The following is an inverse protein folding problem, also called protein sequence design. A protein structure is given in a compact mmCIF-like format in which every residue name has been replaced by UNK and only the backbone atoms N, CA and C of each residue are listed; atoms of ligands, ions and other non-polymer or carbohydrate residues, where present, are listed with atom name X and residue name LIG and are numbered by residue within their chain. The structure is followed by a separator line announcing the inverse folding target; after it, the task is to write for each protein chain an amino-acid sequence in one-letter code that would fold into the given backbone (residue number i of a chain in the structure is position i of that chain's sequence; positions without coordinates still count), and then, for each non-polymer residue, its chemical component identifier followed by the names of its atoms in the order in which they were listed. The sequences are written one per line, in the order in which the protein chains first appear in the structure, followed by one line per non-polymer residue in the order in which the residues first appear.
data_IF_227176069200
#
_entry.id   IF_227176069200
#
_cell.length_a   1.000
_cell.length_b   1.000
_cell.length_c   1.000
_cell.angle_alpha   90.00
_cell.angle_beta   90.00
_cell.angle_gamma   90.00
#
_symmetry.space_group_name_H-M   'P 1'
#
loop_
_entity.id
_entity.type
_entity.pdbx_description
1 polymer ?
#
# COMPACT_ATOMS: atom_id res chain seq x y z
N UNK A 1 44.01 -23.19 8.51
CA UNK A 1 44.10 -23.87 9.58
C UNK A 1 43.47 -23.04 10.46
N UNK A 2 41.88 -22.67 11.00
CA UNK A 2 41.79 -22.91 12.67
C UNK A 2 39.87 -23.10 12.68
N UNK A 3 40.09 -23.91 13.94
CA UNK A 3 38.71 -24.63 14.19
C UNK A 3 37.56 -23.49 14.89
N UNK A 4 36.47 -24.62 14.56
CA UNK A 4 35.21 -25.02 15.03
C UNK A 4 34.97 -24.70 16.47
N UNK A 5 33.96 -24.56 16.74
CA UNK A 5 33.15 -24.46 18.08
C UNK A 5 31.43 -24.43 18.01
N UNK A 6 31.03 -25.44 18.04
CA UNK A 6 29.97 -25.63 18.02
C UNK A 6 29.24 -26.03 19.45
N UNK A 7 28.02 -24.67 19.71
CA UNK A 7 27.33 -25.06 20.61
C UNK A 7 25.92 -25.29 20.89
N UNK A 8 25.59 -26.74 20.87
CA UNK A 8 24.49 -26.95 21.09
C UNK A 8 23.70 -26.35 22.88
N UNK A 9 23.02 -26.28 23.21
CA UNK A 9 22.11 -25.79 24.07
C UNK A 9 20.90 -26.33 24.02
N UNK A 10 20.70 -27.85 24.65
CA UNK A 10 19.32 -28.24 25.06
C UNK A 10 18.85 -27.87 26.29
N UNK A 11 17.53 -27.32 26.43
CA UNK A 11 16.69 -26.94 27.47
C UNK A 11 15.28 -27.97 27.12
N UNK A 12 15.48 -28.86 28.11
CA UNK A 12 14.19 -29.31 28.75
C UNK A 12 12.51 -29.34 28.84
N UNK A 13 12.07 -29.91 28.55
CA UNK A 13 10.26 -30.16 29.11
C UNK A 13 10.25 -29.59 30.39
N UNK A 14 9.17 -28.92 30.82
CA UNK A 14 7.91 -29.55 31.55
C UNK A 14 6.58 -28.79 31.59
N UNK A 15 5.68 -30.09 31.56
CA UNK A 15 4.57 -30.57 31.23
C UNK A 15 4.16 -29.83 32.31
N UNK A 16 2.96 -29.16 32.70
CA UNK A 16 2.10 -28.77 33.84
C UNK A 16 0.41 -29.17 33.22
N UNK A 17 0.29 -30.60 33.50
CA UNK A 17 -1.48 -30.40 33.56
C UNK A 17 -2.09 -30.07 34.82
N UNK A 18 -3.06 -29.03 34.64
CA UNK A 18 -4.29 -29.22 35.70
C UNK A 18 -5.64 -29.35 35.12
N UNK A 19 -6.12 -30.43 35.56
CA UNK A 19 -7.59 -31.00 34.90
C UNK A 19 -8.25 -30.65 36.41
N UNK A 20 -9.63 -29.87 36.11
CA UNK A 20 -10.47 -30.04 37.38
C UNK A 20 -11.81 -29.98 36.43
N UNK A 21 -12.50 -30.76 37.05
CA UNK A 21 -14.06 -30.73 36.35
C UNK A 21 -14.64 -30.22 37.75
N UNK A 22 -16.26 -29.49 37.51
CA UNK A 22 -17.08 -29.31 37.84
C UNK A 22 -18.28 -28.69 37.34
N UNK A 23 -19.27 -29.92 37.76
CA UNK A 23 -20.71 -30.56 37.82
C UNK A 23 -21.44 -28.98 37.62
N UNK A 24 -22.96 -29.10 36.62
CA UNK A 24 -24.25 -28.75 36.44
C UNK A 24 -24.47 -28.33 37.80
N UNK A 25 -25.13 -27.56 37.01
CA UNK A 25 -27.01 -27.15 37.50
C UNK A 25 -27.94 -26.29 36.66
N UNK A 26 -29.00 -26.87 36.76
CA UNK A 26 -30.35 -26.41 35.24
C UNK A 26 -31.24 -24.85 36.29
N UNK A 27 -31.67 -24.49 35.03
CA UNK A 27 -32.66 -23.46 35.21
C UNK A 27 -33.33 -23.12 34.66
N UNK A 28 -34.14 -23.85 34.02
CA UNK A 28 -35.28 -22.91 32.78
C UNK A 28 -36.19 -22.22 33.17
N UNK A 29 -36.31 -20.99 32.70
CA UNK A 29 -36.94 -19.83 32.76
C UNK A 29 -37.54 -19.55 31.16
N UNK A 30 -38.85 -19.65 30.78
CA UNK A 30 -39.09 -18.48 29.16
C UNK A 30 -39.54 -17.59 29.90
N UNK A 31 -38.90 -16.29 28.61
CA UNK A 31 -39.51 -15.13 28.84
C UNK A 31 -38.76 -13.65 28.14
N UNK A 32 -39.54 -13.52 27.27
CA UNK A 32 -39.82 -12.15 26.27
C UNK A 32 -38.94 -11.68 25.32
N UNK A 33 -39.29 -11.87 24.03
CA UNK A 33 -38.66 -11.12 23.16
C UNK A 33 -38.85 -9.52 23.52
N UNK A 34 -37.14 -9.00 23.51
CA UNK A 34 -37.20 -7.94 22.89
C UNK A 34 -36.60 -7.19 21.69
N UNK A 35 -37.46 -7.18 20.66
CA UNK A 35 -37.01 -6.46 19.00
C UNK A 35 -36.29 -5.12 20.09
N UNK A 36 -35.10 -5.25 19.91
CA UNK A 36 -34.26 -4.12 19.67
C UNK A 36 -34.02 -4.08 18.28
N UNK A 37 -34.59 -3.38 16.94
CA UNK A 37 -34.14 -2.75 16.21
C UNK A 37 -33.55 -1.54 16.71
N UNK A 38 -32.41 -1.99 16.64
CA UNK A 38 -30.97 -0.69 16.60
C UNK A 38 -30.85 -0.33 15.27
N UNK A 39 -31.56 1.40 14.93
CA UNK A 39 -30.89 2.36 14.37
C UNK A 39 -29.45 1.86 14.09
N UNK A 40 -29.58 1.28 12.97
CA UNK A 40 -28.35 1.31 12.19
C UNK A 40 -27.95 3.20 11.18
N UNK A 41 -27.64 4.17 12.22
CA UNK A 41 -28.25 5.21 11.71
C UNK A 41 -26.66 5.22 10.85
N UNK A 42 -26.40 5.24 9.81
CA UNK A 42 -25.63 5.96 8.76
C UNK A 42 -24.82 6.96 9.06
N UNK A 43 -23.29 6.83 9.37
CA UNK A 43 -22.89 8.04 9.62
C UNK A 43 -22.64 9.30 8.44
N UNK A 44 -23.40 9.86 8.37
CA UNK A 44 -23.37 10.78 7.38
C UNK A 44 -21.73 10.65 6.62
N UNK A 45 -21.49 10.32 4.84
CA UNK A 45 -20.61 10.35 4.48
C UNK A 45 -19.99 11.76 4.74
N UNK A 46 -18.57 12.14 5.48
CA UNK A 46 -17.85 13.01 5.30
C UNK A 46 -17.77 13.59 3.99
N UNK A 47 -17.90 15.04 3.46
CA UNK A 47 -17.48 15.05 1.78
C UNK A 47 -16.40 14.61 1.85
N UNK A 48 -16.15 13.99 0.60
CA UNK A 48 -14.48 13.77 -0.01
C UNK A 48 -14.07 14.87 -0.06
N UNK A 49 -13.61 15.19 0.73
CA UNK A 49 -12.26 16.47 0.84
C UNK A 49 -11.73 16.09 -1.01
N UNK A 50 -11.29 16.94 -1.73
CA UNK A 50 -11.01 17.07 -2.90
C UNK A 50 -9.08 16.67 -2.26
N UNK A 51 -8.67 15.61 -3.09
CA UNK A 51 -7.24 15.59 -2.46
C UNK A 51 -6.40 16.61 -2.92
N UNK A 52 -5.83 17.21 -1.95
CA UNK A 52 -5.31 18.30 -2.33
C UNK A 52 -3.46 17.91 -3.10
N UNK A 53 -3.83 18.72 -4.37
CA UNK A 53 -3.33 18.54 -5.13
C UNK A 53 -2.25 19.18 -5.77
N UNK A 54 -0.66 18.64 -5.19
CA UNK A 54 0.52 19.17 -5.18
C UNK A 54 1.34 19.47 -6.64
N UNK A 55 1.28 20.74 -7.16
CA UNK A 55 1.75 21.46 -8.54
C UNK A 55 3.08 21.89 -8.36
N UNK A 56 3.41 22.01 -6.92
CA UNK A 56 4.75 22.74 -7.08
C UNK A 56 6.39 22.59 -7.42
N UNK A 57 6.17 20.94 -7.75
CA UNK A 57 7.01 20.04 -8.56
C UNK A 57 8.53 19.79 -7.38
N UNK A 58 8.07 20.43 -6.03
CA UNK A 58 8.71 19.70 -4.42
C UNK A 58 9.15 18.36 -4.36
N UNK A 59 10.19 18.04 -4.31
CA UNK A 59 10.84 16.63 -3.79
C UNK A 59 9.37 16.53 -2.53
N UNK A 60 9.57 15.06 -2.60
CA UNK A 60 8.92 14.83 -1.53
C UNK A 60 9.43 13.20 -0.98
N UNK A 61 10.15 12.88 0.09
CA UNK A 61 10.94 11.91 1.17
C UNK A 61 9.70 11.51 1.94
N UNK A 62 10.11 10.19 2.25
CA UNK A 62 9.13 9.02 3.17
C UNK A 62 8.96 7.76 2.27
N UNK A 63 8.38 6.76 3.04
CA UNK A 63 8.28 4.82 2.77
C UNK A 63 7.78 5.23 1.77
N UNK A 64 8.01 4.03 0.09
CA UNK A 64 7.24 3.19 -0.40
C UNK A 64 7.30 2.30 0.02
N UNK A 65 5.95 1.58 -0.75
CA UNK A 65 6.00 0.51 -1.09
C UNK A 65 5.32 0.21 -2.33
N UNK A 66 5.06 -1.48 -2.62
CA UNK A 66 4.78 -1.63 -4.17
C UNK A 66 3.00 -2.68 -3.90
N UNK A 67 2.43 -2.20 -4.98
CA UNK A 67 0.88 -3.24 -5.22
C UNK A 67 1.23 -4.47 -5.05
N UNK A 68 0.55 -4.96 -4.21
CA UNK A 68 0.27 -6.38 -3.88
C UNK A 68 0.08 -7.40 -4.92
N UNK A 69 0.18 -8.55 -5.33
CA UNK A 69 -0.97 -9.35 -6.73
C UNK A 69 -2.13 -9.10 -6.93
N UNK A 70 -3.01 -9.08 -5.47
CA UNK A 70 -4.90 -8.77 -5.38
C UNK A 70 -5.24 -7.16 -6.19
N UNK A 71 -4.02 -6.30 -6.33
CA UNK A 71 -4.54 -5.63 -7.26
C UNK A 71 -4.47 -5.57 -8.82
N UNK A 72 -3.58 -6.26 -9.20
CA UNK A 72 -3.80 -6.09 -10.28
C UNK A 72 -5.24 -6.25 -10.79
N UNK A 73 -4.67 -5.73 -12.58
CA UNK A 73 -5.84 -5.07 -13.45
C UNK A 73 -7.29 -4.38 -12.54
N UNK A 74 -7.12 -4.09 -11.75
CA UNK A 74 -8.13 -3.13 -10.85
C UNK A 74 -8.30 -1.79 -11.28
N UNK A 75 -9.28 -1.30 -11.44
CA UNK A 75 -9.31 0.34 -11.89
C UNK A 75 -8.98 0.64 -10.64
N UNK A 76 -7.89 1.96 -11.10
CA UNK A 76 -7.07 2.86 -10.73
C UNK A 76 -7.70 4.30 -10.53
N UNK A 77 -7.57 5.12 -9.77
CA UNK A 77 -8.21 6.48 -9.99
C UNK A 77 -8.27 7.08 -11.18
N UNK A 78 -7.43 7.11 -12.16
CA UNK A 78 -7.46 7.48 -13.51
C UNK A 78 -8.49 6.67 -14.25
N UNK A 79 -8.80 5.84 -13.85
CA UNK A 79 -9.68 4.97 -15.03
C UNK A 79 -9.04 4.01 -15.34
N UNK A 80 -7.65 3.82 -15.57
CA UNK A 80 -7.11 2.97 -16.59
C UNK A 80 -6.99 1.74 -15.34
N UNK A 81 -6.49 0.14 -16.11
CA UNK A 81 -6.25 -1.02 -14.87
C UNK A 81 -4.69 -0.58 -14.50
N UNK A 82 -4.82 -1.24 -13.17
CA UNK A 82 -3.47 -1.15 -12.79
C UNK A 82 -2.80 -2.98 -13.62
N UNK A 83 -1.73 -2.40 -14.19
CA UNK A 83 -0.92 -3.37 -14.68
C UNK A 83 0.54 -3.41 -14.24
N UNK A 84 1.01 -4.43 -13.03
CA UNK A 84 1.90 -4.43 -12.83
C UNK A 84 3.20 -4.49 -13.62
N UNK A 85 2.67 -4.90 -15.22
CA UNK A 85 4.34 -4.96 -15.74
C UNK A 85 5.04 -3.36 -16.20
N UNK A 86 3.83 -2.26 -15.71
CA UNK A 86 3.79 -1.21 -16.64
C UNK A 86 4.61 -0.38 -15.16
N UNK A 87 5.55 0.69 -15.29
CA UNK A 87 6.00 1.28 -14.62
C UNK A 87 4.98 2.79 -13.93
N UNK A 88 3.77 2.41 -13.71
CA UNK A 88 2.94 3.55 -12.37
C UNK A 88 3.07 3.43 -11.09
N UNK A 89 2.53 4.66 -10.36
CA UNK A 89 2.40 4.41 -9.11
C UNK A 89 1.06 5.36 -8.61
N UNK A 90 0.59 5.08 -7.13
CA UNK A 90 -0.46 5.58 -6.82
C UNK A 90 0.40 7.10 -5.66
N UNK A 91 -0.03 8.55 -5.81
CA UNK A 91 0.24 9.67 -4.68
C UNK A 91 -0.78 10.24 -4.38
N UNK A 92 -0.41 10.22 -3.18
CA UNK A 92 -1.97 11.48 -2.19
C UNK A 92 -1.86 12.87 -3.12
N UNK A 93 -0.80 13.15 -3.33
CA UNK A 93 -0.78 14.79 -3.52
C UNK A 93 -0.20 14.95 -5.33
N UNK A 94 0.51 14.38 -5.85
CA UNK A 94 0.83 14.59 -7.30
C UNK A 94 -0.26 14.54 -8.02
N UNK A 95 -0.63 15.49 -9.13
CA UNK A 95 -1.54 15.56 -10.32
C UNK A 95 -1.24 13.82 -11.15
N UNK A 96 -2.68 13.17 -11.47
CA UNK A 96 -2.80 12.33 -12.00
C UNK A 96 -2.11 12.69 -13.44
N UNK A 97 -0.95 11.20 -14.01
CA UNK A 97 -0.49 11.53 -15.32
C UNK A 97 1.29 12.75 -14.59
N UNK A 98 1.28 12.79 -13.81
CA UNK A 98 2.46 13.22 -13.20
C UNK A 98 3.69 12.16 -13.31
N UNK A 99 4.86 12.58 -14.35
CA UNK A 99 5.80 11.56 -14.21
C UNK A 99 7.06 12.44 -13.49
N UNK A 100 7.62 11.23 -12.57
CA UNK A 100 8.23 11.48 -11.69
C UNK A 100 9.58 10.61 -11.53
N UNK A 101 10.61 10.81 -11.19
CA UNK A 101 11.94 9.92 -10.77
C UNK A 101 11.93 9.26 -9.15
N UNK A 102 11.69 8.35 -9.32
CA UNK A 102 12.06 7.84 -7.61
C UNK A 102 13.00 7.46 -7.42
N UNK A 103 13.89 7.46 -6.00
CA UNK A 103 15.08 7.49 -6.37
C UNK A 103 15.19 6.51 -4.36
N UNK A 104 15.40 5.10 -4.54
CA UNK A 104 15.76 4.22 -3.33
C UNK A 104 17.01 4.89 -2.87
N UNK A 105 16.23 5.27 -1.07
CA UNK A 105 17.67 5.72 -0.51
C UNK A 105 18.56 5.10 0.01
N UNK A 106 18.18 3.38 -0.07
CA UNK A 106 19.04 2.57 0.56
C UNK A 106 20.35 2.41 -0.18
N UNK A 107 19.94 1.94 -1.58
CA UNK A 107 20.49 1.50 -2.31
C UNK A 107 21.12 2.36 -3.64
N UNK A 108 20.53 3.64 -4.24
CA UNK A 108 20.42 4.73 -4.73
C UNK A 108 20.36 4.26 -6.22
N UNK A 109 19.69 3.39 -6.54
CA UNK A 109 18.85 3.00 -7.68
C UNK A 109 17.23 3.83 -7.58
N UNK A 110 17.21 4.28 -9.45
CA UNK A 110 16.22 4.83 -9.80
C UNK A 110 15.49 4.15 -10.60
N UNK A 111 14.04 5.01 -10.87
CA UNK A 111 13.49 4.33 -12.15
C UNK A 111 12.26 5.78 -12.08
N UNK A 112 11.88 5.68 -13.26
CA UNK A 112 10.56 6.82 -13.22
C UNK A 112 9.22 6.00 -13.49
N UNK A 113 8.78 6.81 -13.11
CA UNK A 113 7.00 6.32 -12.96
C UNK A 113 5.75 7.28 -13.31
N UNK A 114 4.79 6.67 -13.73
CA UNK A 114 3.65 7.65 -14.32
C UNK A 114 2.49 7.63 -12.57
N UNK A 115 2.12 8.57 -12.19
CA UNK A 115 0.97 8.19 -11.54
C UNK A 115 -0.21 8.22 -12.08
N UNK A 116 -1.10 7.22 -11.80
CA UNK A 116 -1.83 6.60 -11.84
C UNK A 116 -3.22 6.85 -11.45
N UNK A 117 -3.00 6.59 -9.88
CA UNK A 117 -3.57 5.61 -8.84
C UNK A 117 -3.57 7.29 -7.77
N UNK A 118 -4.38 7.22 -6.30
CA UNK A 118 -4.55 7.79 -5.46
C UNK A 118 -4.28 6.55 -4.38
N UNK A 119 -3.09 7.35 -3.92
CA UNK A 119 -3.04 6.60 -2.18
C UNK A 119 -1.33 7.45 -2.07
N UNK A 120 -0.59 6.32 -1.21
CA UNK A 120 -0.97 5.27 -0.04
C UNK A 120 -1.87 6.11 0.96
N UNK A 121 -3.04 5.13 1.60
CA UNK A 121 -3.45 5.29 2.83
C UNK A 121 -3.07 5.60 4.11
N UNK A 122 -1.67 4.91 3.95
CA UNK A 122 -0.94 4.16 5.12
C UNK A 122 -0.20 5.73 5.97
N UNK A 123 0.05 5.91 7.10
CA UNK A 123 0.88 6.91 7.47
C UNK A 123 2.33 6.28 7.14
N UNK A 124 3.06 7.33 6.95
CA UNK A 124 4.12 7.81 6.60
C UNK A 124 4.98 7.81 5.09
N UNK A 125 4.08 6.57 4.46
CA UNK A 125 4.06 6.66 2.95
C UNK A 125 3.89 7.39 1.97
N UNK A 126 4.37 7.75 1.26
CA UNK A 126 4.69 9.18 0.16
C UNK A 126 4.09 8.39 -1.02
N UNK A 127 4.27 6.78 -1.98
CA UNK A 127 4.15 6.68 -2.80
C UNK A 127 3.72 5.04 -2.69
N UNK A 128 3.15 4.17 -3.75
CA UNK A 128 3.36 2.78 -4.01
C UNK A 128 3.18 2.61 -4.87
N UNK A 129 4.34 1.91 -5.36
CA UNK A 129 4.89 1.60 -6.91
C UNK A 129 4.21 -0.08 -7.90
N UNK A 130 4.35 0.16 -8.65
CA UNK A 130 3.68 -1.21 -9.36
C UNK A 130 5.10 -2.08 -9.39
N UNK A 131 4.86 -3.63 -9.39
CA UNK A 131 6.08 -4.43 -8.63
C UNK A 131 6.92 -4.59 -10.41
N UNK A 132 7.05 -4.24 -11.09
CA UNK A 132 8.04 -3.57 -12.27
C UNK A 132 8.59 -2.53 -11.59
N UNK A 133 7.97 -1.22 -11.07
CA UNK A 133 9.26 -0.39 -10.82
C UNK A 133 9.89 -0.76 -9.56
N UNK A 134 9.23 -1.30 -8.56
CA UNK A 134 9.71 -2.06 -7.43
C UNK A 134 10.72 -2.58 -7.95
N UNK A 135 10.92 -3.73 -8.67
CA UNK A 135 12.05 -4.52 -9.25
C UNK A 135 13.44 -3.53 -9.48
N UNK A 136 12.96 -2.41 -10.25
CA UNK A 136 14.16 -1.60 -10.95
C UNK A 136 14.43 -0.74 -9.70
N UNK A 137 13.95 -0.29 -8.41
CA UNK A 137 14.31 0.01 -7.28
C UNK A 137 14.83 -0.95 -6.59
N UNK A 138 14.80 -1.84 -6.69
CA UNK A 138 15.78 -3.35 -5.92
C UNK A 138 14.73 -3.49 -4.93
N UNK A 139 13.81 -2.80 -4.34
CA UNK A 139 12.51 -3.12 -3.41
C UNK A 139 12.06 -3.89 -2.96
N UNK A 140 12.00 -4.90 -3.82
CA UNK A 140 11.05 -6.08 -3.90
C UNK A 140 11.17 -7.08 -2.37
N UNK A 141 12.37 -7.41 -2.43
CA UNK A 141 12.75 -8.25 -0.62
C UNK A 141 11.96 -7.53 0.61
N UNK A 142 12.38 -6.45 0.47
CA UNK A 142 12.14 -5.68 1.36
C UNK A 142 10.35 -5.24 1.81
N UNK A 143 9.88 -4.59 0.72
CA UNK A 143 8.35 -4.68 0.68
C UNK A 143 8.33 -3.38 0.77
N UNK A 144 8.66 -2.30 1.43
CA UNK A 144 8.74 -1.04 1.70
C UNK A 144 10.46 -0.15 1.92
N UNK A 145 10.41 1.06 1.64
CA UNK A 145 11.88 1.32 1.62
C UNK A 145 11.90 2.93 1.66
N UNK A 146 12.98 3.34 1.99
CA UNK A 146 12.45 5.28 1.99
C UNK A 146 12.62 5.70 0.40
N UNK A 147 12.31 6.63 -0.05
CA UNK A 147 12.39 7.02 -1.14
C UNK A 147 12.66 8.32 -1.37
N UNK A 148 12.89 9.23 -2.67
CA UNK A 148 12.74 10.35 -2.73
C UNK A 148 12.29 10.66 -4.17
N UNK A 149 11.05 11.12 -4.27
CA UNK A 149 10.29 11.37 -5.07
C UNK A 149 10.61 12.48 -5.60
N UNK A 150 10.67 12.72 -6.85
CA UNK A 150 10.94 14.17 -7.76
C UNK A 150 10.41 14.40 -8.93
N UNK A 151 9.20 15.24 -8.64
CA UNK A 151 8.22 15.20 -10.17
C UNK A 151 9.20 15.73 -10.76
N UNK A 152 9.00 15.32 -12.79
CA UNK A 152 9.77 15.73 -13.47
C UNK A 152 9.01 16.52 -14.86
N UNK A 153 7.80 16.14 -15.14
CA UNK A 153 6.53 16.50 -16.01
C UNK A 153 5.34 16.53 -15.03
N UNK A 154 4.56 17.80 -14.31
CA UNK A 154 3.42 17.82 -13.92
C UNK A 154 2.62 18.18 -14.80
N UNK A 155 1.35 17.68 -15.03
CA UNK A 155 -0.15 18.03 -15.95
C UNK A 155 -1.00 19.22 -15.06
N UNK A 156 -0.90 20.54 -15.95
CA UNK A 156 -1.31 21.37 -15.19
C UNK A 156 -3.01 21.21 -15.33
N UNK A 157 -3.15 20.50 -16.60
CA UNK A 157 -4.78 20.81 -16.54
C UNK A 157 -5.29 19.27 -16.58
N UNK A 158 -6.54 19.26 -16.33
CA UNK A 158 -7.39 17.80 -16.39
C UNK A 158 -7.21 17.30 -18.16
N UNK A 159 -6.89 17.85 -19.13
CA UNK A 159 -6.98 17.05 -20.44
C UNK A 159 -5.48 16.33 -20.13
N UNK A 160 -4.50 17.28 -19.85
CA UNK A 160 -3.26 16.99 -19.72
C UNK A 160 -2.99 16.03 -19.04
N UNK A 161 -3.34 15.82 -17.28
CA UNK A 161 -4.08 14.49 -17.19
C UNK A 161 -3.83 13.65 -17.46
N UNK A 162 -5.17 13.45 -18.50
CA UNK A 162 -5.95 12.19 -19.43
C UNK A 162 -4.88 11.72 -20.33
N UNK A 163 -4.33 12.79 -21.19
CA UNK A 163 -3.14 12.22 -22.34
C UNK A 163 -1.57 12.05 -21.37
N UNK A 164 -1.23 12.30 -20.55
CA UNK A 164 -0.24 11.70 -19.82
C UNK A 164 -0.79 10.31 -18.99
N UNK A 165 -1.78 9.78 -18.69
CA UNK A 165 -2.38 8.70 -18.30
C UNK A 165 -2.59 7.75 -19.56
N UNK A 166 -3.01 8.15 -20.33
CA UNK A 166 -3.29 7.26 -21.80
C UNK A 166 -1.85 7.09 -22.28
N UNK A 167 -0.93 7.86 -22.61
CA UNK A 167 0.45 7.55 -22.81
C UNK A 167 1.05 6.69 -22.17
N UNK A 168 1.48 6.51 -20.70
CA UNK A 168 1.83 5.85 -19.96
C UNK A 168 0.55 4.26 -20.21
N UNK A 169 -0.13 4.26 -19.83
CA UNK A 169 -1.66 2.87 -20.12
C UNK A 169 -1.24 2.21 -21.33
N UNK A 170 -0.93 2.88 -22.29
CA UNK A 170 -0.67 2.46 -23.65
C UNK A 170 0.40 2.01 -24.54
N UNK A 171 1.72 2.51 -23.93
CA UNK A 171 2.36 2.28 -24.07
C UNK A 171 3.40 0.99 -23.73
N UNK A 172 3.79 0.08 -24.43
CA UNK A 172 4.72 -1.31 -24.53
C UNK A 172 5.62 -1.26 -23.27
N UNK A 173 5.90 -1.52 -22.27
CA UNK A 173 7.10 -1.86 -21.65
C UNK A 173 8.36 -2.03 -22.88
N UNK A 174 8.82 -1.06 -21.99
CA UNK A 174 10.56 -1.00 -22.82
C UNK A 174 11.26 -2.55 -22.01
#
# INVERSE_FOLDING_TARGET
MRKSTLRALAFASLALSILSPVLADGGAGPGVASKSAADSAAKPARPKAEPHVDRSGKKQKGAASYYGRHFAHKKTASGAPLDPNKKTAASKTLPLGTKAEVTNQENGKKTEVVVTDRGPYAKGRVIDVTPKAAEELGMKKDGVTEVEVKPLEIPQTKEQEKQAVEQATQKPPQ
#
